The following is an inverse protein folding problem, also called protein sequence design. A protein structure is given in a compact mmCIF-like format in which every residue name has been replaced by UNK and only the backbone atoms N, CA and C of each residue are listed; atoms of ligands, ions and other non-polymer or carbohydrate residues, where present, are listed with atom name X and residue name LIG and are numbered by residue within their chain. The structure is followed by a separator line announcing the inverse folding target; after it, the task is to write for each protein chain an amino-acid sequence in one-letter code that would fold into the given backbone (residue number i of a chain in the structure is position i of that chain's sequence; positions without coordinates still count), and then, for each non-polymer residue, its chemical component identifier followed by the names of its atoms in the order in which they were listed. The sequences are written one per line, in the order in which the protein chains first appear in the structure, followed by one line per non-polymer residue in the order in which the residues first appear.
data_IF_691383389544
#
_entry.id   IF_691383389544
#
_cell.length_a   1.000
_cell.length_b   1.000
_cell.length_c   1.000
_cell.angle_alpha   90.00
_cell.angle_beta   90.00
_cell.angle_gamma   90.00
#
_symmetry.space_group_name_H-M   'P 1'
#
loop_
_entity.id
_entity.type
_entity.pdbx_description
1 polymer ?
#
# COMPACT_ATOMS: atom_id res chain seq x y z
N UNK A 1 -15.09 7.24 -8.03
CA UNK A 1 -14.56 7.45 -6.53
C UNK A 1 -13.43 8.49 -6.42
N UNK A 2 -13.84 9.64 -6.44
CA UNK A 2 -12.31 10.32 -6.11
C UNK A 2 -11.83 10.44 -5.05
N UNK A 3 -11.51 9.84 -4.18
CA UNK A 3 -10.19 9.63 -3.20
C UNK A 3 -9.86 11.01 -2.83
N UNK A 4 -10.25 11.71 -2.25
CA UNK A 4 -9.73 13.08 -1.70
C UNK A 4 -8.44 12.89 -1.34
N UNK A 5 -6.96 13.33 -2.63
CA UNK A 5 -5.35 13.16 -1.91
C UNK A 5 -5.36 13.32 -0.08
N UNK A 6 -6.30 13.96 0.50
CA UNK A 6 -5.79 13.55 2.23
C UNK A 6 -5.85 12.19 2.53
N UNK A 7 -6.50 11.05 1.72
CA UNK A 7 -6.29 10.03 2.46
C UNK A 7 -5.28 9.24 2.04
N UNK A 8 -4.79 9.53 1.22
CA UNK A 8 -2.96 9.04 0.46
C UNK A 8 -2.20 9.65 1.96
N UNK A 9 -2.34 10.86 2.27
CA UNK A 9 -1.20 11.21 3.50
C UNK A 9 -1.33 10.51 4.61
N UNK A 10 -2.49 9.70 4.97
CA UNK A 10 -3.18 9.21 6.34
C UNK A 10 -2.30 7.93 6.25
N UNK A 11 -1.75 6.84 4.62
CA UNK A 11 -1.39 6.20 4.89
C UNK A 11 0.27 5.48 5.70
N UNK A 12 0.69 7.23 5.87
CA UNK A 12 2.22 7.21 6.44
C UNK A 12 2.62 8.76 7.06
N UNK A 13 2.17 10.02 6.65
CA UNK A 13 2.17 11.00 7.78
C UNK A 13 1.49 10.91 9.35
N UNK A 14 2.94 10.67 9.95
CA UNK A 14 2.63 11.02 11.31
C UNK A 14 2.35 12.76 11.45
N UNK A 15 1.16 12.72 11.79
CA UNK A 15 0.51 13.80 12.13
C UNK A 15 0.73 13.36 13.83
N UNK A 16 1.18 13.56 15.02
CA UNK A 16 1.02 12.83 16.40
C UNK A 16 -0.08 12.28 16.53
N UNK A 17 -0.83 11.46 16.62
CA UNK A 17 -1.96 10.90 17.14
C UNK A 17 -2.76 9.99 16.10
N UNK A 18 -2.53 9.79 15.14
CA UNK A 18 -3.62 9.31 14.09
C UNK A 18 -2.84 7.52 13.55
N UNK A 19 -3.66 6.38 13.48
CA UNK A 19 -3.02 4.90 13.76
C UNK A 19 -3.29 4.96 12.53
N UNK A 20 -2.21 3.85 12.40
CA UNK A 20 -2.67 2.70 10.67
C UNK A 20 -3.68 2.89 10.25
N UNK A 21 -4.02 2.58 9.28
CA UNK A 21 -5.20 1.39 8.55
C UNK A 21 -5.95 -0.20 9.52
N UNK A 22 -6.88 0.28 9.89
CA UNK A 22 -6.68 -1.13 10.87
C UNK A 22 -6.66 -2.47 9.71
N UNK A 23 -6.72 -2.72 8.71
CA UNK A 23 -6.57 -4.00 8.08
C UNK A 23 -5.12 -4.59 7.69
N UNK A 24 -3.77 -3.46 8.34
CA UNK A 24 -2.95 -3.99 8.92
C UNK A 24 -2.98 -4.83 10.05
N UNK A 25 -3.94 -4.09 10.78
CA UNK A 25 -4.07 -4.99 12.45
C UNK A 25 -4.76 -6.00 12.46
N UNK A 26 -5.85 -6.06 11.41
CA UNK A 26 -6.20 -7.45 11.36
C UNK A 26 -5.80 -8.59 10.43
N UNK A 27 -4.46 -8.54 9.67
CA UNK A 27 -3.11 -9.01 8.86
C UNK A 27 -2.53 -9.62 9.93
N UNK A 28 -2.18 -8.10 10.72
CA UNK A 28 -1.21 -9.02 12.06
C UNK A 28 -1.46 -9.82 13.38
N UNK A 29 -2.66 -9.45 13.65
CA UNK A 29 -3.58 -10.84 14.21
C UNK A 29 -4.15 -11.34 14.28
N UNK A 30 -4.71 -11.49 12.87
CA UNK A 30 -5.59 -12.63 12.01
C UNK A 30 -4.45 -13.54 11.26
N UNK A 31 -3.69 -13.35 11.08
CA UNK A 31 -2.85 -14.63 10.20
C UNK A 31 -2.34 -15.64 10.53
N UNK A 32 -2.82 -16.72 10.32
CA UNK A 32 -1.60 -17.74 10.90
C UNK A 32 -1.68 -19.19 10.15
N UNK A 33 -0.88 -19.83 10.82
CA UNK A 33 -0.73 -20.95 9.60
C UNK A 33 0.44 -20.83 8.12
N UNK A 34 0.26 -21.51 7.70
CA UNK A 34 0.90 -21.00 6.49
C UNK A 34 0.71 -19.80 5.86
N UNK A 35 -0.16 -19.22 5.98
CA UNK A 35 -0.51 -17.53 5.90
C UNK A 35 0.51 -16.75 6.09
N UNK A 36 0.68 -16.47 7.45
CA UNK A 36 1.31 -15.89 7.92
C UNK A 36 3.26 -16.24 7.80
N UNK A 37 3.18 -17.85 7.80
CA UNK A 37 4.76 -18.30 7.17
C UNK A 37 5.05 -17.91 5.98
N UNK A 38 4.37 -18.10 5.27
CA UNK A 38 4.55 -17.39 3.78
C UNK A 38 4.82 -15.42 3.45
N UNK A 39 3.81 -14.84 4.65
CA UNK A 39 4.00 -13.36 4.38
C UNK A 39 5.21 -13.35 5.52
N UNK A 40 5.69 -14.21 6.10
CA UNK A 40 6.90 -13.85 6.98
C UNK A 40 6.86 -12.75 7.95
N UNK A 41 5.58 -13.03 8.53
CA UNK A 41 5.21 -11.69 9.43
C UNK A 41 6.09 -11.89 11.04
N UNK A 42 6.58 -12.92 11.28
CA UNK A 42 7.23 -13.32 12.59
C UNK A 42 8.42 -12.38 12.62
N UNK A 43 9.15 -12.36 10.93
CA UNK A 43 10.26 -11.92 11.49
C UNK A 43 10.55 -10.52 11.39
N UNK A 44 9.68 -9.54 11.36
CA UNK A 44 9.17 -8.54 11.81
C UNK A 44 8.96 -8.25 13.29
N UNK A 45 10.03 -7.66 14.05
CA UNK A 45 9.84 -7.23 15.43
C UNK A 45 9.03 -6.59 16.42
N UNK A 46 8.91 -5.66 15.43
CA UNK A 46 6.97 -4.93 15.79
C UNK A 46 7.08 -4.10 14.88
N UNK A 47 5.74 -4.31 14.31
CA UNK A 47 5.25 -3.37 13.07
C UNK A 47 4.80 -2.18 13.61
N UNK A 48 4.73 -1.35 13.18
CA UNK A 48 4.43 0.08 13.39
C UNK A 48 2.78 0.22 13.13
N UNK A 49 2.22 -0.87 14.35
CA UNK A 49 0.72 -0.61 14.26
C UNK A 49 0.45 -0.75 15.18
N UNK A 50 -0.11 0.17 15.77
CA UNK A 50 -0.76 0.46 17.51
C UNK A 50 -2.16 1.18 17.36
N UNK A 51 -3.34 1.16 17.89
CA UNK A 51 -3.09 1.75 19.52
C UNK A 51 -3.92 1.23 20.62
N UNK A 52 -3.69 -0.65 19.80
CA UNK A 52 -4.34 -1.99 20.16
C UNK A 52 -3.76 -2.41 20.97
N UNK A 53 -3.34 -2.65 22.20
CA UNK A 53 -2.41 -3.52 23.27
C UNK A 53 -3.44 -4.37 24.22
N UNK A 54 -4.14 -4.33 24.32
CA UNK A 54 -5.31 -4.97 25.12
C UNK A 54 -5.31 -6.42 24.39
N UNK A 55 -6.04 -7.48 24.88
CA UNK A 55 -6.54 -8.93 24.68
C UNK A 55 -7.64 -8.57 23.68
N UNK A 56 -8.59 -7.91 24.39
CA UNK A 56 -10.00 -7.50 23.60
C UNK A 56 -10.05 -7.32 21.95
N UNK A 57 -8.85 -5.94 21.97
CA UNK A 57 -8.98 -5.20 21.09
C UNK A 57 -8.47 -6.67 19.74
N UNK A 58 -7.25 -7.55 20.08
CA UNK A 58 -6.40 -8.54 19.65
C UNK A 58 -7.77 -9.45 19.08
N UNK A 59 -8.55 -10.00 20.05
CA UNK A 59 -9.56 -11.03 19.46
C UNK A 59 -10.55 -10.05 18.68
N UNK A 60 -11.19 -8.61 18.94
CA UNK A 60 -11.94 -8.17 17.72
C UNK A 60 -11.20 -7.98 16.93
N UNK A 61 -9.85 -7.66 16.79
CA UNK A 61 -9.23 -8.24 14.88
C UNK A 61 -8.98 -9.27 14.47
N UNK A 62 -9.15 -10.73 15.09
CA UNK A 62 -9.02 -11.71 14.78
C UNK A 62 -10.51 -12.08 14.03
N UNK A 63 -11.25 -11.15 14.78
CA UNK A 63 -12.74 -11.51 14.10
C UNK A 63 -13.14 -10.76 12.72
N UNK A 64 -12.40 -9.32 13.19
CA UNK A 64 -12.64 -8.30 11.66
C UNK A 64 -11.80 -9.27 10.52
N UNK A 65 -10.68 -9.74 10.53
CA UNK A 65 -10.00 -10.69 9.66
C UNK A 65 -10.86 -11.86 9.28
N UNK A 66 -11.22 -12.89 9.84
CA UNK A 66 -12.24 -13.54 9.82
C UNK A 66 -13.37 -12.80 8.61
N UNK A 67 -14.16 -11.80 8.98
CA UNK A 67 -15.28 -11.30 8.28
C UNK A 67 -14.89 -10.94 6.96
N UNK A 68 -13.54 -9.89 7.17
CA UNK A 68 -12.94 -9.24 5.37
C UNK A 68 -12.60 -11.03 4.81
N UNK A 69 -11.78 -11.93 5.13
CA UNK A 69 -12.44 -12.90 4.28
C UNK A 69 -13.42 -13.72 3.75
N UNK A 70 -14.47 -13.29 4.82
CA UNK A 70 -15.40 -14.32 4.27
C UNK A 70 -16.54 -12.81 3.36
N UNK A 71 -16.06 -11.65 3.65
CA UNK A 71 -16.60 -10.71 2.51
C UNK A 71 -16.03 -10.79 1.00
N UNK A 72 -14.61 -11.46 0.99
CA UNK A 72 -14.19 -11.85 -0.29
C UNK A 72 -14.69 -12.70 -0.90
N UNK A 73 -15.14 -13.69 -0.07
CA UNK A 73 -15.60 -15.29 -0.47
C UNK A 73 -16.85 -14.66 -1.25
N UNK A 74 -17.57 -14.10 -0.22
CA UNK A 74 -19.08 -13.13 -0.98
C UNK A 74 -18.68 -12.41 -2.55
N UNK A 75 -18.17 -12.02 -2.71
CA UNK A 75 -17.42 -10.87 -3.75
C UNK A 75 -16.97 -11.82 -4.82
N UNK A 76 -16.91 -13.26 -4.70
CA UNK A 76 -16.02 -14.22 -5.60
C UNK A 76 -14.69 -13.64 -5.59
N UNK A 77 -13.99 -13.13 -4.76
CA UNK A 77 -12.49 -13.23 -5.02
C UNK A 77 -11.81 -14.86 -4.94
N UNK A 78 -11.04 -15.31 -6.09
CA UNK A 78 -10.34 -16.10 -6.29
C UNK A 78 -9.31 -16.61 -4.94
N UNK A 79 -8.74 -17.52 -4.42
CA UNK A 79 -8.38 -17.52 -2.99
C UNK A 79 -6.40 -16.91 -3.39
N UNK A 80 -6.22 -17.21 -4.85
CA UNK A 80 -5.15 -16.37 -5.48
C UNK A 80 -5.58 -15.23 -5.70
N UNK A 81 -6.56 -14.33 -5.86
CA UNK A 81 -6.51 -12.89 -5.23
C UNK A 81 -6.66 -12.42 -4.11
N UNK A 82 -6.84 -13.10 -3.03
CA UNK A 82 -7.45 -13.02 -1.60
C UNK A 82 -5.31 -12.74 -1.26
N UNK A 83 -4.96 -13.26 -2.07
CA UNK A 83 -3.42 -14.22 -1.70
C UNK A 83 -2.60 -12.98 -2.16
N UNK A 84 -2.76 -12.63 -3.40
CA UNK A 84 -2.19 -11.07 -3.97
C UNK A 84 -2.52 -10.20 -2.90
N UNK A 85 -3.85 -9.59 -2.34
CA UNK A 85 -4.02 -8.66 -1.66
C UNK A 85 -2.99 -9.19 0.05
N UNK A 86 -3.47 -9.37 0.49
CA UNK A 86 -2.41 -10.50 1.62
C UNK A 86 -0.97 -9.83 1.30
N UNK A 87 -0.28 -10.17 0.00
CA UNK A 87 0.91 -10.16 -0.19
C UNK A 87 1.89 -9.05 -0.73
N UNK A 88 0.62 -8.00 -1.13
CA UNK A 88 0.68 -6.35 -1.34
C UNK A 88 0.71 -5.79 0.74
N UNK A 89 -0.33 -6.37 1.37
CA UNK A 89 -0.47 -5.51 2.41
C UNK A 89 1.26 -6.13 3.70
N UNK A 90 1.53 -7.15 3.41
CA UNK A 90 2.46 -7.73 3.62
C UNK A 90 4.10 -7.25 3.19
N UNK A 91 3.84 -6.56 1.64
CA UNK A 91 4.65 -6.19 1.33
C UNK A 91 5.35 -4.80 1.71
N UNK A 92 4.02 -3.92 2.35
CA UNK A 92 4.16 -2.46 2.57
C UNK A 92 4.54 -2.57 4.03
N UNK A 93 4.60 -3.87 5.17
CA UNK A 93 4.87 -3.65 6.45
C UNK A 93 6.48 -4.77 6.27
N UNK A 94 6.95 -5.14 5.43
CA UNK A 94 8.27 -5.24 5.12
C UNK A 94 9.29 -3.99 4.76
N UNK A 95 8.52 -3.01 3.95
CA UNK A 95 9.24 -1.74 3.36
C UNK A 95 9.36 -0.93 4.44
N UNK A 96 8.14 -0.95 5.65
CA UNK A 96 8.68 0.06 6.75
C UNK A 96 9.46 -0.43 7.82
N UNK A 97 9.55 -1.79 8.13
CA UNK A 97 10.48 -2.35 8.75
C UNK A 97 11.93 -1.89 8.04
N UNK A 98 11.94 -2.12 6.28
CA UNK A 98 13.30 -2.34 5.80
C UNK A 98 14.19 -0.56 6.27
N UNK A 99 13.22 -0.21 6.47
CA UNK A 99 13.46 1.70 6.35
C UNK A 99 14.54 2.28 5.29
N UNK A 100 15.25 3.29 5.32
CA UNK A 100 16.11 3.45 4.24
C UNK A 100 16.79 4.47 4.72
N UNK A 101 17.88 4.89 4.23
CA UNK A 101 18.91 5.83 4.69
C UNK A 101 18.71 7.22 4.69
N UNK A 102 18.78 8.30 5.57
CA UNK A 102 18.60 9.51 5.68
C UNK A 102 18.83 10.29 3.91
N UNK A 103 18.54 11.51 4.07
CA UNK A 103 18.83 12.13 2.72
C UNK A 103 18.34 12.11 1.44
N UNK A 104 18.77 12.44 0.85
CA UNK A 104 18.24 12.18 -1.38
C UNK A 104 18.16 10.89 -1.43
N UNK A 105 16.81 10.69 -2.05
CA UNK A 105 16.38 9.22 -2.27
C UNK A 105 17.31 8.72 -3.96
N UNK A 106 17.55 9.69 -4.60
CA UNK A 106 18.31 9.26 -5.40
C UNK A 106 20.03 8.55 -5.16
N UNK A 107 20.35 8.26 -3.72
CA UNK A 107 21.25 7.97 -3.23
C UNK A 107 21.10 7.33 -2.00
N UNK A 108 19.90 7.13 -1.59
CA UNK A 108 19.46 6.38 -0.66
C UNK A 108 19.34 4.50 -0.88
N UNK A 109 19.48 3.59 -0.01
CA UNK A 109 19.57 2.54 0.14
C UNK A 109 18.73 2.16 1.12
N UNK A 110 18.36 0.83 1.15
CA UNK A 110 17.52 0.11 2.52
C UNK A 110 18.73 -0.46 3.72
N UNK A 111 18.08 0.00 4.76
CA UNK A 111 18.52 0.22 6.12
C UNK A 111 18.47 -1.74 6.33
N UNK A 112 17.71 -2.38 6.02
CA UNK A 112 17.63 -3.94 6.26
C UNK A 112 16.77 -4.42 5.15
N UNK A 113 18.27 -5.17 4.36
CA UNK A 113 18.43 -5.98 3.08
C UNK A 113 17.08 -6.64 3.50
N UNK A 114 16.83 -7.91 4.07
CA UNK A 114 16.24 -8.42 4.42
C UNK A 114 14.74 -8.48 3.94
N UNK A 115 14.28 -7.67 4.53
CA UNK A 115 12.91 -6.83 4.55
C UNK A 115 12.61 -6.46 3.51
N UNK A 116 13.33 -6.18 2.36
CA UNK A 116 13.30 -5.44 1.35
C UNK A 116 13.29 -6.63 0.52
N UNK A 117 14.13 -7.36 0.70
CA UNK A 117 13.92 -8.43 -0.37
C UNK A 117 13.01 -9.65 0.08
N UNK A 118 11.99 -9.62 1.43
CA UNK A 118 10.96 -9.94 1.29
C UNK A 118 9.78 -9.35 0.65
N UNK A 119 9.96 -7.85 0.93
CA UNK A 119 8.68 -7.03 0.05
C UNK A 119 8.60 -7.40 -1.48
N UNK A 120 10.09 -7.27 -2.30
CA UNK A 120 10.41 -7.45 -3.46
C UNK A 120 9.60 -8.90 -4.12
N UNK A 121 9.59 -10.15 -3.27
CA UNK A 121 9.57 -11.26 -3.48
C UNK A 121 7.57 -11.68 -3.34
N UNK A 122 6.89 -11.05 -1.94
CA UNK A 122 5.82 -10.69 -2.30
C UNK A 122 4.93 -9.84 -3.06
N UNK A 123 5.74 -9.08 -3.72
CA UNK A 123 5.27 -8.31 -5.10
C UNK A 123 5.77 -8.92 -6.36
N UNK A 124 6.44 -9.61 -6.25
CA UNK A 124 7.04 -10.51 -7.69
C UNK A 124 7.97 -10.02 -8.56
N UNK A 125 8.75 -9.16 -7.56
CA UNK A 125 9.91 -8.31 -8.68
C UNK A 125 10.85 -8.50 -7.76
N UNK A 126 12.34 -8.37 -8.62
CA UNK A 126 13.72 -7.86 -8.25
C UNK A 126 13.83 -7.18 -6.80
N UNK A 127 14.87 -7.25 -5.58
CA UNK A 127 15.14 -6.10 -4.81
C UNK A 127 15.64 -4.82 -5.53
N UNK A 128 16.48 -5.34 -6.44
CA UNK A 128 16.84 -4.25 -7.57
C UNK A 128 15.57 -3.62 -8.25
N UNK A 129 14.77 -3.84 -9.13
CA UNK A 129 13.89 -3.06 -9.79
C UNK A 129 13.23 -2.52 -8.79
N UNK A 130 12.47 -2.54 -7.27
CA UNK A 130 12.19 -2.24 -6.01
C UNK A 130 12.71 -0.98 -5.79
N UNK A 131 13.82 -1.14 -5.54
CA UNK A 131 14.73 -0.15 -5.35
C UNK A 131 14.94 1.26 -5.95
N UNK A 132 14.73 0.75 -7.44
CA UNK A 132 15.37 1.75 -8.41
C UNK A 132 13.37 2.32 -8.20
N UNK A 133 12.23 1.56 -8.54
CA UNK A 133 11.15 2.10 -8.54
C UNK A 133 10.96 3.49 -7.43
N UNK A 134 11.69 3.16 -6.35
CA UNK A 134 11.65 3.96 -4.95
C UNK A 134 12.07 4.72 -4.75
N UNK A 135 13.56 4.54 -5.43
CA UNK A 135 14.25 5.64 -5.34
C UNK A 135 14.92 6.40 -6.29
N UNK A 136 14.60 6.13 -7.41
CA UNK A 136 15.31 6.29 -8.43
C UNK A 136 14.21 6.91 -9.42
N UNK A 137 12.47 6.64 -9.27
CA UNK A 137 11.21 6.57 -9.88
C UNK A 137 11.53 6.07 -10.87
N UNK A 138 10.83 6.22 -11.77
CA UNK A 138 10.82 6.29 -13.20
C UNK A 138 11.68 6.95 -13.98
N UNK A 139 12.68 6.62 -14.35
CA UNK A 139 13.96 7.42 -15.35
C UNK A 139 12.86 7.24 -16.60
N UNK A 140 12.14 8.35 -17.12
CA UNK A 140 11.78 8.99 -18.21
C UNK A 140 12.85 9.33 -18.64
N UNK A 141 13.67 8.46 -19.24
CA UNK A 141 14.74 9.02 -20.23
C UNK A 141 13.90 8.70 -21.53
N UNK A 142 12.65 9.45 -21.48
CA UNK A 142 11.85 10.05 -22.78
C UNK A 142 12.94 11.70 -22.72
N UNK A 143 13.83 11.63 -23.32
CA UNK A 143 14.27 13.14 -24.17
C UNK A 143 13.13 13.83 -25.03
N UNK A 144 12.29 14.92 -24.01
CA UNK A 144 11.14 15.50 -25.25
C UNK A 144 11.87 16.83 -24.53
N UNK A 145 12.60 17.06 -25.55
CA UNK A 145 13.05 18.48 -25.99
C UNK A 145 12.16 19.50 -26.03
N UNK A 146 11.42 19.90 -25.07
CA UNK A 146 10.78 21.26 -25.27
C UNK A 146 11.51 22.32 -25.01
N UNK A 147 11.74 22.87 -26.02
CA UNK A 147 12.40 24.80 -26.31
C UNK A 147 11.75 25.05 -24.70
N UNK A 148 12.45 25.24 -23.91
CA UNK A 148 11.98 26.81 -22.86
C UNK A 148 12.40 27.90 -23.16
N UNK A 149 11.26 28.66 -23.90
CA UNK A 149 11.15 30.44 -23.62
C UNK A 149 11.74 30.75 -22.42
N UNK A 150 12.53 31.28 -22.19
CA UNK A 150 12.65 32.23 -21.45
C UNK A 150 11.76 33.27 -20.46
N UNK A 151 11.69 32.74 -19.02
CA UNK A 151 10.80 33.56 -18.21
C UNK A 151 10.44 32.77 -16.78
N UNK A 152 11.59 32.10 -15.80
CA UNK A 152 11.39 32.98 -14.69
C UNK A 152 12.42 32.02 -13.74
N UNK A 153 13.83 33.37 -13.49
CA UNK A 153 14.48 32.52 -12.11
C UNK A 153 13.65 32.92 -10.86
N UNK A 154 13.59 31.80 -10.63
CA UNK A 154 13.36 31.41 -8.84
C UNK A 154 14.07 29.92 -9.17
N UNK A 155 15.19 30.79 -7.99
CA UNK A 155 16.47 29.13 -7.68
C UNK A 155 15.31 28.63 -6.54
N UNK A 156 14.80 27.00 -7.29
CA UNK A 156 14.13 26.25 -6.37
C UNK A 156 15.16 25.27 -6.02
N UNK A 157 16.15 24.98 -5.18
CA UNK A 157 16.83 23.54 -4.70
C UNK A 157 16.21 22.64 -5.51
N UNK A 158 17.45 22.26 -6.27
CA UNK A 158 17.40 21.10 -7.04
C UNK A 158 17.33 19.64 -6.30
N UNK A 159 17.15 20.01 -5.22
CA UNK A 159 16.79 18.52 -4.17
C UNK A 159 15.72 17.78 -4.51
N UNK A 160 15.88 16.49 -5.26
CA UNK A 160 15.01 15.22 -5.33
C UNK A 160 14.64 15.14 -3.86
N UNK A 161 13.58 14.51 -3.74
CA UNK A 161 12.68 13.99 -2.74
C UNK A 161 13.37 13.51 -1.94
N UNK A 162 13.18 13.68 -0.65
CA UNK A 162 13.77 12.17 0.86
C UNK A 162 13.65 11.70 0.38
N UNK A 163 14.82 10.59 0.82
CA UNK A 163 14.22 9.03 0.84
C UNK A 163 13.58 8.47 1.75
N UNK A 164 13.14 8.63 2.91
CA UNK A 164 12.10 8.45 3.65
C UNK A 164 10.17 9.27 3.39
N UNK A 165 10.51 10.30 2.53
CA UNK A 165 9.13 10.24 2.56
C UNK A 165 9.25 10.16 1.07
N UNK A 166 9.96 9.47 0.10
CA UNK A 166 9.80 8.48 -0.87
C UNK A 166 9.55 7.04 -0.80
N UNK A 167 9.98 6.42 0.49
CA UNK A 167 9.74 5.14 0.88
C UNK A 167 7.89 5.28 1.25
N UNK A 168 7.74 6.39 2.13
CA UNK A 168 6.35 6.37 2.36
C UNK A 168 5.50 6.85 1.03
N UNK A 169 5.73 7.43 0.16
CA UNK A 169 5.08 8.65 -0.65
C UNK A 169 4.92 6.89 -1.63
N UNK A 170 5.91 5.72 -1.62
CA UNK A 170 5.64 4.73 -2.42
C UNK A 170 4.47 3.82 -1.47
N UNK A 171 4.70 3.08 -0.47
CA UNK A 171 3.42 2.60 0.51
C UNK A 171 2.26 2.88 0.23
N UNK A 172 2.22 4.68 0.06
CA UNK A 172 0.84 4.97 0.22
C UNK A 172 0.52 4.56 -1.28
N UNK A 173 0.95 4.20 -2.06
CA UNK A 173 0.69 4.49 -4.00
C UNK A 173 0.57 2.60 -3.93
N UNK A 174 0.94 2.51 -3.40
CA UNK A 174 0.68 0.34 -2.95
C UNK A 174 -0.52 0.26 -2.74
N UNK A 175 -0.97 0.91 -1.03
CA UNK A 175 -2.24 0.86 -0.56
C UNK A 175 -3.10 1.34 -1.33
N UNK A 176 -2.94 2.14 -2.17
CA UNK A 176 -4.19 2.99 -3.17
C UNK A 176 -4.46 2.31 -3.84
N UNK A 177 -3.43 1.86 -5.10
CA UNK A 177 -3.22 0.60 -5.86
C UNK A 177 -4.39 -0.11 -5.49
N UNK A 178 -4.19 -1.11 -4.15
CA UNK A 178 -4.81 -2.15 -3.26
C UNK A 178 -5.87 -1.93 -3.18
N UNK A 179 -6.34 -0.70 -2.64
CA UNK A 179 -7.64 -0.29 -2.54
C UNK A 179 -8.70 -0.04 -3.83
N UNK A 180 -8.22 0.53 -4.73
CA UNK A 180 -8.77 0.74 -6.14
C UNK A 180 -9.01 -0.44 -6.61
N UNK A 181 -8.35 -1.56 -6.60
CA UNK A 181 -8.42 -2.59 -7.54
C UNK A 181 -9.49 -3.37 -6.48
N UNK A 182 -9.47 -3.22 -5.13
CA UNK A 182 -10.78 -3.76 -4.57
C UNK A 182 -11.79 -3.24 -4.96
N UNK A 183 -11.76 -1.87 -5.00
CA UNK A 183 -13.46 -1.21 -5.39
C UNK A 183 -13.87 -1.47 -7.00
N UNK A 184 -12.77 -1.51 -7.88
CA UNK A 184 -13.00 -2.37 -8.88
C UNK A 184 -13.61 -3.70 -8.74
N UNK A 185 -13.10 -4.61 -7.98
CA UNK A 185 -13.52 -5.96 -8.13
C UNK A 185 -15.01 -6.10 -7.57
N UNK A 186 -15.32 -5.02 -6.17
CA UNK A 186 -16.36 -5.15 -6.05
C UNK A 186 -17.79 -4.72 -6.56
N UNK A 187 -17.05 -3.68 -7.64
CA UNK A 187 -18.15 -3.22 -8.45
C UNK A 187 -18.33 -3.96 -9.81
N UNK A 188 -17.43 -4.76 -9.96
CA UNK A 188 -17.71 -6.11 -10.82
C UNK A 188 -18.77 -7.40 -10.07
N UNK A 189 -18.55 -7.36 -9.42
CA UNK A 189 -19.06 -8.33 -8.07
C UNK A 189 -20.63 -7.95 -8.27
N UNK A 190 -20.94 -6.47 -8.45
CA UNK A 190 -22.26 -5.83 -7.78
C UNK A 190 -23.03 -6.16 -9.61
N UNK A 191 -22.31 -5.53 -9.75
CA UNK A 191 -22.75 -5.52 -11.45
C UNK A 191 -23.25 -6.58 -12.41
N UNK A 192 -22.22 -7.88 -11.60
CA UNK A 192 -22.85 -9.47 -12.27
C UNK A 192 -23.83 -9.84 -11.22
N UNK A 193 -24.26 -9.54 -10.21
CA UNK A 193 -25.14 -9.57 -9.54
C UNK A 193 -26.29 -9.30 -9.94
N UNK A 194 -26.20 -7.93 -10.38
CA UNK A 194 -27.09 -7.02 -10.70
C UNK A 194 -27.61 -7.44 -12.16
N UNK A 195 -27.64 -8.30 -13.07
CA UNK A 195 -28.26 -8.80 -13.99
C UNK A 195 -29.58 -9.34 -13.82
N UNK A 196 -30.22 -9.56 -12.84
CA UNK A 196 -31.27 -9.97 -12.67
C UNK A 196 -32.24 -8.48 -12.23
N UNK A 197 -31.94 -7.18 -11.58
CA UNK A 197 -32.50 -6.10 -11.47
C UNK A 197 -32.80 -4.81 -12.46
N UNK A 198 -33.55 -4.70 -13.22
CA UNK A 198 -33.67 -3.64 -14.00
C UNK A 198 -34.03 -2.34 -13.57
N UNK A 199 -33.67 -1.82 -12.21
CA UNK A 199 -33.61 -0.63 -11.90
C UNK A 199 -32.08 -0.43 -11.73
N UNK A 200 -31.57 0.42 -12.99
CA UNK A 200 -30.28 0.81 -12.04
C UNK A 200 -30.60 2.04 -11.85
N UNK A 201 -30.25 1.80 -10.61
CA UNK A 201 -29.81 3.46 -9.50
C UNK A 201 -28.88 3.93 -10.21
N UNK A 202 -28.40 5.17 -10.86
CA UNK A 202 -27.74 5.88 -11.56
C UNK A 202 -27.15 6.65 -10.24
N UNK A 203 -26.46 6.21 -9.33
CA UNK A 203 -25.46 7.18 -8.73
C UNK A 203 -24.85 7.58 -9.41
N UNK A 204 -25.09 9.08 -9.88
CA UNK A 204 -24.43 10.03 -11.22
C UNK A 204 -23.87 10.57 -9.95
N UNK A 205 -22.26 10.46 -10.05
CA UNK A 205 -21.60 11.71 -9.79
C UNK A 205 -21.93 12.95 -10.35
N UNK A 206 -22.90 13.88 -9.82
CA UNK A 206 -22.54 14.94 -10.25
C UNK A 206 -22.76 16.24 -8.46
N UNK A 207 -21.52 16.28 -8.25
CA UNK A 207 -21.44 17.50 -7.30
C UNK A 207 -19.73 17.49 -7.37
#
# INVERSE_FOLDING_TARGET
MQISLLEADRVIRRHSGEASFHVFYYLWEGAEGALRERLQLDSIEKPVIDPYSKEEDRQSAKEAWQRLHHAFSHLGLSESQVDAVCSVLAAILHLQAAGCTPGSAQRAHFLRVSHAQQAAALLGVSTEDLGNALFRGKTSGSTVTTKVTNTSRIALTSRGPDAPEALISFCASLYQELFCTIVELINKALLSNAACTWISVSLLSAL
#
